data_IF_882669323738
#
_entry.id   IF_882669323738
#
_cell.length_a   1.000
_cell.length_b   1.000
_cell.length_c   1.000
_cell.angle_alpha   90.00
_cell.angle_beta   90.00
_cell.angle_gamma   90.00
#
_symmetry.space_group_name_H-M   'P 1'
#
loop_
_entity.id
_entity.type
_entity.pdbx_description
1 polymer ?
#
# COMPACT_ATOMS: atom_id res chain seq x y z
N UNK A 1 -6.32 -16.77 -11.31
CA UNK A 1 -5.98 -15.32 -11.68
C UNK A 1 -6.99 -14.55 -10.83
N UNK A 2 -6.39 -13.83 -10.19
CA UNK A 2 -7.18 -13.17 -8.94
C UNK A 2 -7.81 -11.99 -9.95
N UNK A 3 -8.86 -11.60 -9.02
CA UNK A 3 -9.45 -10.03 -9.25
C UNK A 3 -9.07 -8.91 -9.56
N UNK A 4 -9.12 -8.00 -10.42
CA UNK A 4 -8.74 -7.10 -10.62
C UNK A 4 -8.81 -5.78 -9.62
N UNK A 5 -7.82 -5.29 -8.68
CA UNK A 5 -8.26 -3.92 -7.80
C UNK A 5 -8.48 -2.99 -8.62
N UNK A 6 -9.96 -1.94 -7.85
CA UNK A 6 -10.13 -0.56 -8.02
C UNK A 6 -9.78 0.32 -7.32
N UNK A 7 -9.60 1.28 -7.72
CA UNK A 7 -9.74 2.55 -7.04
C UNK A 7 -10.74 2.82 -6.28
N UNK A 8 -11.02 3.43 -5.10
CA UNK A 8 -12.41 4.07 -4.18
C UNK A 8 -13.44 3.48 -4.48
N UNK A 9 -13.71 2.04 -4.46
CA UNK A 9 -14.81 1.00 -4.24
C UNK A 9 -14.27 -0.49 -3.59
N UNK A 10 -12.57 -1.19 -4.19
CA UNK A 10 -12.47 -2.22 -3.49
C UNK A 10 -11.68 -2.00 -2.08
N UNK A 11 -11.69 -3.36 -1.65
CA UNK A 11 -11.92 -3.19 -0.46
C UNK A 11 -10.86 -3.57 0.10
N UNK A 12 -9.95 -2.86 1.81
CA UNK A 12 -8.81 -3.62 1.90
C UNK A 12 -9.19 -4.16 3.37
N UNK A 13 -8.11 -4.87 4.10
CA UNK A 13 -8.14 -6.09 5.28
C UNK A 13 -8.19 -4.92 6.40
N UNK A 14 -7.76 -3.58 6.35
CA UNK A 14 -7.60 -2.86 7.54
C UNK A 14 -8.50 -1.83 7.30
N UNK A 15 -9.36 -1.97 8.70
CA UNK A 15 -10.96 -1.49 8.53
C UNK A 15 -11.10 -0.29 8.25
N UNK A 16 -9.99 0.83 8.32
CA UNK A 16 -10.33 2.35 8.59
C UNK A 16 -9.08 3.01 7.43
N UNK A 17 -9.59 3.49 6.03
CA UNK A 17 -11.59 3.09 5.83
C UNK A 17 -11.59 1.89 5.08
N UNK A 18 -10.89 0.87 5.18
CA UNK A 18 -11.79 -0.48 4.68
C UNK A 18 -11.76 -0.41 3.23
N UNK A 19 -11.36 0.60 2.48
CA UNK A 19 -11.38 0.75 0.91
C UNK A 19 -9.56 1.28 0.45
N UNK A 20 -9.57 1.02 -0.84
CA UNK A 20 -8.37 1.75 -1.56
C UNK A 20 -8.91 2.83 -2.11
N UNK A 21 -8.61 3.80 -0.70
CA UNK A 21 -7.78 5.13 -1.19
C UNK A 21 -7.41 6.01 -0.55
N UNK A 22 -6.91 7.40 -1.34
CA UNK A 22 -7.18 8.25 -2.00
C UNK A 22 -6.94 7.73 -3.51
N UNK A 23 -6.03 6.81 -3.70
CA UNK A 23 -6.05 6.52 -5.23
C UNK A 23 -4.46 7.76 -5.73
N UNK A 24 -4.75 8.07 -7.31
CA UNK A 24 -6.46 8.01 -7.85
C UNK A 24 -6.84 7.11 -8.45
N UNK A 25 -5.97 6.31 -8.78
CA UNK A 25 -6.50 5.50 -10.06
C UNK A 25 -5.68 5.41 -10.97
N UNK A 26 -5.78 4.34 -12.47
CA UNK A 26 -5.74 4.88 -13.45
C UNK A 26 -6.55 5.72 -14.45
N UNK A 27 -6.20 6.87 -14.88
CA UNK A 27 -6.85 8.16 -15.57
C UNK A 27 -7.58 7.51 -16.45
N UNK A 28 -7.05 6.33 -16.95
CA UNK A 28 -7.62 6.15 -19.03
C UNK A 28 -7.69 4.34 -18.56
N UNK A 29 -7.35 3.62 -17.86
CA UNK A 29 -7.70 1.90 -17.58
C UNK A 29 -9.08 1.72 -16.30
N UNK A 30 -10.14 1.63 -17.18
CA UNK A 30 -11.19 1.59 -16.49
C UNK A 30 -12.06 0.25 -16.51
N UNK A 31 -11.79 -0.40 -15.15
CA UNK A 31 -12.45 -1.94 -14.67
C UNK A 31 -13.76 -1.95 -13.69
N UNK A 32 -15.09 -2.04 -14.29
CA UNK A 32 -16.03 -2.05 -13.68
C UNK A 32 -16.94 -0.61 -13.36
N UNK A 33 -16.48 0.32 -14.02
CA UNK A 33 -16.80 2.05 -14.17
C UNK A 33 -15.76 2.50 -12.87
N UNK A 34 -14.58 1.97 -12.61
CA UNK A 34 -14.18 2.65 -11.52
C UNK A 34 -12.68 2.45 -11.95
N UNK A 35 -11.43 3.56 -11.85
CA UNK A 35 -9.95 3.64 -12.19
C UNK A 35 -9.41 2.14 -11.64
N UNK A 36 -8.57 1.45 -12.34
CA UNK A 36 -7.79 0.44 -12.49
C UNK A 36 -6.83 1.27 -11.00
N UNK A 37 -6.47 0.36 -10.05
CA UNK A 37 -5.25 0.29 -8.84
C UNK A 37 -4.08 0.10 -9.42
N UNK A 38 -3.49 0.42 -9.10
CA UNK A 38 -1.36 0.08 -9.92
C UNK A 38 -0.64 -0.29 -9.02
N UNK A 39 0.20 -0.45 -8.27
CA UNK A 39 1.16 -1.16 -7.33
C UNK A 39 2.42 -0.48 -7.98
N UNK A 40 3.72 -0.30 -7.06
CA UNK A 40 5.00 0.04 -7.34
C UNK A 40 5.89 -0.63 -8.29
N UNK A 41 6.69 0.12 -9.08
CA UNK A 41 7.41 -1.01 -10.30
C UNK A 41 8.05 -1.80 -8.86
N UNK A 42 8.06 -3.25 -9.94
CA UNK A 42 8.72 -4.56 -9.06
C UNK A 42 10.31 -3.81 -8.56
N UNK A 43 11.02 -3.13 -9.41
CA UNK A 43 12.42 -2.69 -9.31
C UNK A 43 12.44 -2.35 -7.45
N UNK A 44 11.22 -0.94 -7.49
CA UNK A 44 11.64 -0.49 -6.36
C UNK A 44 10.79 -1.11 -5.06
N UNK A 45 10.58 -2.38 -4.95
CA UNK A 45 9.85 -3.02 -3.56
C UNK A 45 11.04 -3.43 -2.52
N UNK A 46 12.21 -4.01 -3.14
CA UNK A 46 12.96 -4.42 -2.02
C UNK A 46 13.79 -3.16 -1.65
N UNK A 47 14.17 -1.74 -2.81
CA UNK A 47 14.57 -0.99 -1.58
C UNK A 47 13.62 -0.45 -0.48
N UNK A 48 12.12 -0.33 -0.76
CA UNK A 48 11.14 0.09 -0.12
C UNK A 48 11.25 -0.92 1.45
N UNK A 49 11.12 -2.45 0.96
CA UNK A 49 11.24 -3.81 2.13
C UNK A 49 12.05 -3.06 3.10
N UNK A 50 13.54 -2.95 2.75
CA UNK A 50 14.91 -2.46 3.35
C UNK A 50 14.62 -1.11 4.33
N UNK A 51 13.77 -0.35 3.64
CA UNK A 51 12.92 0.80 4.41
C UNK A 51 12.65 0.41 5.76
N UNK A 52 11.21 -0.14 5.51
CA UNK A 52 10.54 -1.03 6.46
C UNK A 52 10.72 -1.20 7.56
N UNK A 53 11.59 -2.39 7.05
CA UNK A 53 12.34 -3.04 7.94
C UNK A 53 12.90 -2.39 9.08
N UNK A 54 14.33 -1.36 8.57
CA UNK A 54 14.82 -0.46 9.50
C UNK A 54 13.70 0.41 10.23
N UNK A 55 12.66 0.91 9.52
CA UNK A 55 11.93 1.66 10.48
C UNK A 55 11.13 0.83 11.82
N UNK A 56 10.92 -0.68 11.28
CA UNK A 56 10.17 -1.19 12.55
C UNK A 56 11.12 -1.56 13.49
N UNK A 57 12.50 -2.05 13.04
CA UNK A 57 13.12 -2.12 14.01
C UNK A 57 13.93 -0.92 15.02
N UNK A 58 13.60 0.37 14.76
CA UNK A 58 13.36 1.42 15.56
C UNK A 58 12.99 1.43 16.30
N UNK A 59 11.64 0.97 15.68
CA UNK A 59 9.78 1.38 16.48
C UNK A 59 10.09 0.36 18.15
N UNK A 60 10.57 -1.17 17.17
CA UNK A 60 10.65 -2.31 18.29
C UNK A 60 11.73 -1.93 19.38
N UNK A 61 12.73 -1.34 19.18
CA UNK A 61 14.13 -0.69 19.92
C UNK A 61 13.43 0.13 21.35
N UNK A 62 12.66 0.86 20.62
CA UNK A 62 11.99 2.03 21.66
C UNK A 62 10.63 1.47 22.17
N UNK A 63 10.44 0.66 21.78
CA UNK A 63 8.79 0.00 22.79
C UNK A 63 9.35 -0.33 24.52
N UNK A 64 8.36 0.48 25.05
CA UNK A 64 8.55 0.15 26.48
C UNK A 64 9.50 1.83 26.93
N UNK A 65 9.85 2.07 26.48
CA UNK A 65 10.77 3.61 26.42
C UNK A 65 9.51 4.92 26.87
N UNK A 66 9.86 6.13 27.10
CA UNK A 66 9.35 6.91 27.23
C UNK A 66 9.43 7.65 25.79
N UNK A 67 10.88 7.26 24.42
CA UNK A 67 10.61 7.90 22.98
C UNK A 67 9.80 7.02 22.36
N UNK A 68 8.91 6.22 22.93
CA UNK A 68 8.19 5.00 22.07
C UNK A 68 7.89 5.77 20.83
N UNK A 69 7.12 7.27 21.20
CA UNK A 69 5.89 7.58 20.43
C UNK A 69 6.54 8.70 19.59
N UNK A 70 7.84 8.86 19.66
CA UNK A 70 8.68 9.87 18.98
C UNK A 70 9.53 9.00 18.32
N UNK A 71 9.79 7.89 18.53
CA UNK A 71 10.18 6.92 17.30
C UNK A 71 9.08 6.79 16.27
N UNK A 72 8.06 6.62 16.91
CA UNK A 72 6.65 6.17 15.65
C UNK A 72 6.73 7.48 14.94
N UNK A 73 6.36 8.58 15.30
CA UNK A 73 6.21 9.48 14.60
C UNK A 73 7.37 9.48 13.28
N UNK A 74 8.89 9.47 14.11
CA UNK A 74 9.75 9.09 13.16
C UNK A 74 10.05 8.10 11.93
N UNK A 75 9.58 7.41 12.58
CA UNK A 75 9.38 6.32 11.28
C UNK A 75 8.19 6.54 10.08
N UNK A 76 7.14 6.60 10.38
CA UNK A 76 6.35 7.28 9.80
C UNK A 76 6.43 8.10 9.00
N UNK A 77 7.07 9.14 9.53
CA UNK A 77 7.46 10.40 8.73
C UNK A 77 8.74 10.43 7.50
N UNK A 78 9.51 8.89 7.63
CA UNK A 78 10.82 8.68 6.98
C UNK A 78 9.66 7.48 5.78
N UNK A 79 9.38 6.58 6.32
CA UNK A 79 8.26 5.72 5.39
C UNK A 79 7.47 6.70 4.35
N UNK A 80 7.01 7.57 4.78
CA UNK A 80 5.56 8.49 3.95
C UNK A 80 6.99 9.10 2.53
N UNK A 81 8.27 9.56 3.31
CA UNK A 81 8.75 9.41 2.42
C UNK A 81 9.72 8.50 1.48
N UNK A 82 10.04 7.47 1.76
CA UNK A 82 10.26 6.51 1.39
C UNK A 82 9.44 5.83 0.24
N UNK A 83 7.85 6.03 0.64
CA UNK A 83 6.77 5.23 0.00
C UNK A 83 6.31 6.52 -0.88
N UNK A 84 6.97 7.83 -0.88
CA UNK A 84 6.26 8.73 -2.15
C UNK A 84 7.55 8.67 -2.89
N UNK A 85 8.35 8.60 -2.77
CA UNK A 85 9.49 8.34 -3.24
C UNK A 85 9.55 6.98 -4.36
N UNK A 86 8.88 5.83 -4.09
CA UNK A 86 8.93 4.41 -4.48
C UNK A 86 7.61 4.80 -5.61
N UNK A 87 6.99 5.14 -4.51
CA UNK A 87 5.53 5.11 -5.72
C UNK A 87 5.21 5.46 -7.07
N UNK A 88 6.51 7.03 -6.80
CA UNK A 88 6.05 7.66 -8.77
C UNK A 88 5.09 8.25 -8.65
N UNK A 89 4.06 7.53 -10.23
CA UNK A 89 2.85 7.82 -10.60
C UNK A 89 2.02 6.13 -10.25
N UNK A 90 2.68 5.24 -9.23
CA UNK A 90 1.97 4.14 -8.86
C UNK A 90 0.61 4.89 -7.60
N UNK A 91 -0.45 3.76 -6.83
CA UNK A 91 -1.51 4.43 -6.43
C UNK A 91 -0.93 4.42 -4.60
N UNK A 92 -1.62 5.19 -3.99
CA UNK A 92 -1.24 5.26 -2.68
C UNK A 92 -2.78 5.30 -2.23
N UNK A 93 -2.49 4.46 -0.93
CA UNK A 93 -3.45 4.19 0.00
C UNK A 93 -3.28 4.76 1.70
N UNK A 94 -4.27 5.28 1.80
CA UNK A 94 -4.17 6.02 3.36
C UNK A 94 -5.18 5.29 4.53
N UNK A 95 -3.99 4.44 5.20
CA UNK A 95 -4.62 3.98 6.32
C UNK A 95 -4.87 4.46 7.35
N UNK A 96 -5.98 4.69 8.06
CA UNK A 96 -6.18 5.54 9.91
C UNK A 96 -6.18 4.07 10.56
N UNK A 97 -6.29 2.58 10.62
CA UNK A 97 -6.11 1.96 11.42
C UNK A 97 -5.29 2.44 12.40
N UNK A 98 -5.66 2.22 13.74
CA UNK A 98 -4.42 2.88 14.47
C UNK A 98 -3.45 1.88 15.01
N UNK A 99 -2.25 2.46 14.85
CA UNK A 99 -1.13 1.74 15.41
C UNK A 99 -0.54 2.87 16.61
N UNK A 100 -1.18 2.39 17.92
CA UNK A 100 -1.41 3.45 19.13
C UNK A 100 0.33 3.95 19.61
N UNK A 101 0.47 5.63 19.42
CA UNK A 101 -0.43 6.26 19.45
C UNK A 101 -0.30 7.04 18.11
N UNK A 102 0.02 6.48 16.93
CA UNK A 102 0.02 6.98 15.50
C UNK A 102 -0.81 5.97 14.57
N UNK A 103 -1.18 6.24 13.43
CA UNK A 103 -1.93 5.51 12.53
C UNK A 103 -0.91 4.78 11.53
N UNK A 104 -1.23 3.66 11.26
CA UNK A 104 -0.44 3.30 9.79
C UNK A 104 -0.02 4.14 8.65
N UNK A 105 -0.68 4.80 8.51
CA UNK A 105 -0.46 5.66 7.15
C UNK A 105 -0.59 5.29 6.30
N UNK A 106 0.45 6.16 5.17
CA UNK A 106 0.82 6.54 3.80
C UNK A 106 0.77 4.95 3.28
N UNK A 107 0.28 4.31 2.10
CA UNK A 107 0.80 2.70 2.31
C UNK A 107 1.03 2.58 0.42
N UNK A 108 1.72 1.44 -0.11
CA UNK A 108 1.79 1.13 -1.64
C UNK A 108 1.59 -0.30 -2.30
N UNK A 109 0.51 -0.79 -3.12
CA UNK A 109 0.60 -2.08 -3.16
C UNK A 109 2.14 -2.55 -3.53
N UNK A 110 3.03 -3.41 -3.29
CA UNK A 110 4.01 -4.25 -2.85
C UNK A 110 3.84 -5.72 -4.27
N UNK A 111 3.12 -5.93 -4.53
CA UNK A 111 3.16 -7.51 -5.20
C UNK A 111 2.05 -7.18 -6.32
N UNK A 112 1.68 -6.20 -7.09
CA UNK A 112 1.04 -6.27 -8.01
C UNK A 112 1.37 -7.31 -9.32
N UNK A 113 0.76 -7.33 -10.13
CA UNK A 113 0.99 -8.42 -11.30
C UNK A 113 2.16 -8.30 -12.23
N UNK A 114 3.07 -9.03 -11.89
CA UNK A 114 4.56 -9.54 -12.94
C UNK A 114 4.38 -9.35 -14.28
N UNK A 115 3.03 -9.79 -15.17
CA UNK A 115 2.84 -9.67 -16.39
C UNK A 115 1.99 -8.92 -16.62
N UNK A 116 1.41 -8.01 -16.10
CA UNK A 116 0.03 -7.04 -16.62
C UNK A 116 0.24 -6.01 -16.14
N UNK A 117 0.25 -4.63 -16.76
CA UNK A 117 0.85 -3.73 -16.60
C UNK A 117 0.07 -2.31 -16.77
N UNK A 118 -0.55 -1.20 -15.86
CA UNK A 118 -1.30 -0.57 -16.53
C UNK A 118 -0.58 1.02 -16.09
N UNK A 119 -0.31 1.63 -17.34
CA UNK A 119 0.54 2.88 -17.23
C UNK A 119 2.27 2.54 -16.88
N UNK A 120 2.35 1.37 -17.32
CA UNK A 120 3.99 0.80 -17.27
C UNK A 120 3.92 0.16 -15.62
N UNK A 121 2.98 0.06 -14.64
CA UNK A 121 2.98 -0.26 -13.80
C UNK A 121 2.56 -1.47 -12.93
N UNK A 122 2.92 -2.57 -12.76
CA UNK A 122 2.40 -3.61 -11.98
C UNK A 122 0.36 -3.43 -12.11
N UNK A 123 -0.41 -4.04 -11.96
CA UNK A 123 -2.14 -3.83 -12.01
C UNK A 123 -2.26 -4.51 -10.92
N UNK A 124 -2.42 -4.00 -9.78
CA UNK A 124 -3.20 -4.16 -8.26
C UNK A 124 -4.32 -5.46 -8.49
N UNK A 125 -3.97 -6.24 -7.82
CA UNK A 125 -5.59 -7.29 -7.69
C UNK A 125 -5.65 -7.65 -6.15
N UNK A 126 -6.59 -8.49 -6.24
CA UNK A 126 -6.94 -9.20 -4.75
C UNK A 126 -5.81 -10.32 -4.27
N UNK A 127 -5.36 -9.67 -2.93
CA UNK A 127 -4.37 -10.27 -2.12
C UNK A 127 -3.23 -9.56 -2.50
N UNK A 128 -3.46 -8.83 -2.87
CA UNK A 128 -1.75 -8.16 -3.46
C UNK A 128 -1.63 -7.39 -1.76
N UNK A 129 -0.55 -6.82 -1.36
CA UNK A 129 -0.07 -6.99 -0.42
C UNK A 129 0.32 -5.25 -0.32
N UNK A 130 -0.17 -4.50 0.15
CA UNK A 130 -0.08 -3.04 0.82
C UNK A 130 0.66 -2.41 1.55
N UNK A 131 2.07 -2.50 1.61
CA UNK A 131 3.00 -1.52 2.70
C UNK A 131 2.79 -0.76 3.32
N UNK A 132 2.68 -0.50 4.27
CA UNK A 132 2.06 0.80 5.17
C UNK A 132 2.86 1.28 5.95
N UNK A 133 3.12 2.83 5.94
CA UNK A 133 4.11 3.69 6.99
C UNK A 133 4.38 2.64 8.07
N UNK A 134 3.73 2.21 8.94
CA UNK A 134 3.71 1.76 10.08
C UNK A 134 2.98 0.39 10.02
N UNK A 135 3.05 -0.48 11.47
CA UNK A 135 2.23 -1.52 11.79
C UNK A 135 2.32 -2.55 10.30
N UNK A 136 1.94 -3.85 10.69
CA UNK A 136 1.76 -5.23 9.72
C UNK A 136 1.32 -4.53 8.46
N UNK A 137 1.56 -5.38 7.42
CA UNK A 137 0.77 -4.83 5.92
C UNK A 137 -0.79 -5.29 5.52
N UNK A 138 -1.00 -4.26 5.18
CA UNK A 138 -2.40 -4.45 4.89
C UNK A 138 -2.65 -5.56 3.65
N UNK A 139 -3.79 -5.81 3.39
CA UNK A 139 -4.08 -6.62 2.14
C UNK A 139 -4.96 -6.17 1.53
N UNK A 140 -5.31 -5.99 -0.14
CA UNK A 140 -6.01 -5.46 -0.65
C UNK A 140 -7.28 -7.32 -0.98
N UNK A 141 -8.24 -6.85 -0.34
CA UNK A 141 -9.33 -7.89 0.54
C UNK A 141 -10.47 -8.42 -0.66
N UNK A 142 -10.73 -7.47 -1.32
CA UNK A 142 -11.59 -7.60 -2.85
C UNK A 142 -11.07 -7.20 -3.98
N UNK A 143 -12.15 -7.12 -5.16
CA UNK A 143 -11.47 -6.80 -6.48
C UNK A 143 -12.70 -6.99 -6.97
N UNK A 144 -12.78 -6.67 -8.69
CA UNK A 144 -13.50 -6.64 -9.77
C UNK A 144 -13.78 -8.38 -9.94
N UNK A 145 -14.87 -9.10 -9.73
CA UNK A 145 -15.12 -10.38 -9.72
C UNK A 145 -14.87 -10.87 -11.41
N UNK A 146 -15.45 -9.86 -12.18
CA UNK A 146 -15.27 -10.13 -13.78
C UNK A 146 -14.58 -10.09 -14.48
N UNK A 147 -13.08 -9.48 -14.16
CA UNK A 147 -11.83 -8.89 -14.18
C UNK A 147 -10.73 -9.63 -14.03
N UNK A 148 -10.01 -10.65 -14.14
CA UNK A 148 -9.01 -11.50 -13.52
C UNK A 148 -7.72 -11.02 -14.32
N UNK A 149 -6.78 -10.77 -13.17
CA UNK A 149 -5.10 -10.27 -13.88
C UNK A 149 -4.58 -11.28 -13.05
N UNK A 150 -3.69 -11.92 -14.45
CA UNK A 150 -2.49 -12.90 -14.21
C UNK A 150 -1.22 -12.43 -13.60
N UNK A 151 -0.49 -13.27 -13.73
CA UNK A 151 1.14 -12.71 -13.38
C UNK A 151 1.02 -13.55 -11.54
#
# INVERSE_FOLDING_TARGET
MPPAARAQVDLTAHPLPGILTPGPGSANVIIGFFPAWRGISLAAVAALQTAKAAADTAVAAAQGTPGFAAAQVSAAASMSTAISAAAGLADKHMCATPFPPTPHGVGVDITGSATVQINFLPAGRQGDTILEALGPPNTISKGELTVLIGG
#
